data_IF_812795131040
#
_entry.id   IF_812795131040
#
_cell.length_a   1.000
_cell.length_b   1.000
_cell.length_c   1.000
_cell.angle_alpha   90.00
_cell.angle_beta   90.00
_cell.angle_gamma   90.00
#
_symmetry.space_group_name_H-M   'P 1'
#
loop_
_entity.id
_entity.type
_entity.pdbx_description
1 polymer ?
#
# COMPACT_ATOMS: atom_id res chain seq x y z
N UNK A 1 7.68 7.94 -8.77
CA UNK A 1 6.62 8.51 -7.67
C UNK A 1 5.97 9.08 -8.62
N UNK A 2 4.58 9.11 -9.77
CA UNK A 2 3.74 9.06 -10.07
C UNK A 2 2.64 10.05 -9.22
N UNK A 3 1.93 11.32 -9.41
CA UNK A 3 1.36 12.13 -8.80
C UNK A 3 -0.04 11.00 -9.19
N UNK A 4 -0.28 10.60 -8.43
CA UNK A 4 -1.61 10.00 -8.29
C UNK A 4 -2.70 10.52 -9.01
N UNK A 5 -3.43 9.89 -9.89
CA UNK A 5 -4.71 10.53 -10.44
C UNK A 5 -5.93 10.45 -9.92
N UNK A 6 -6.66 11.46 -10.01
CA UNK A 6 -8.08 12.09 -9.00
C UNK A 6 -8.85 10.80 -9.15
N UNK A 7 -9.46 10.36 -8.41
CA UNK A 7 -10.24 8.54 -8.84
C UNK A 7 -11.41 9.18 -9.21
N UNK A 8 -12.27 8.77 -10.33
CA UNK A 8 -13.68 9.06 -10.47
C UNK A 8 -14.58 9.07 -9.35
N UNK A 9 -15.78 9.90 -8.69
CA UNK A 9 -16.86 8.83 -7.72
C UNK A 9 -17.37 8.06 -8.14
N UNK A 10 -18.00 7.81 -9.17
CA UNK A 10 -18.72 6.30 -9.69
C UNK A 10 -17.48 4.81 -9.02
N UNK A 11 -16.04 5.08 -9.22
CA UNK A 11 -14.81 3.93 -8.43
C UNK A 11 -14.57 3.93 -7.12
N UNK A 12 -15.43 4.54 -6.36
CA UNK A 12 -15.25 4.74 -4.96
C UNK A 12 -16.45 4.55 -4.09
N UNK A 13 -16.00 3.90 -2.93
CA UNK A 13 -16.92 3.54 -2.20
C UNK A 13 -17.13 4.82 -0.96
N UNK A 14 -18.37 4.82 -0.79
CA UNK A 14 -19.01 5.71 0.45
C UNK A 14 -17.79 6.27 1.38
N UNK A 15 -17.14 7.37 1.81
CA UNK A 15 -17.07 7.67 3.39
C UNK A 15 -17.47 7.20 4.56
N UNK A 16 -19.01 6.58 4.15
CA UNK A 16 -19.92 6.10 5.35
C UNK A 16 -19.82 4.70 5.33
N UNK A 17 -18.97 4.32 4.62
CA UNK A 17 -19.06 2.45 4.17
C UNK A 17 -18.07 2.38 5.45
N UNK A 18 -18.52 2.40 6.96
CA UNK A 18 -17.84 2.12 8.13
C UNK A 18 -16.93 0.64 8.10
N UNK A 19 -17.95 -0.68 7.42
CA UNK A 19 -17.35 -1.87 7.35
C UNK A 19 -16.70 -1.49 6.46
N UNK A 20 -15.95 -1.32 5.37
CA UNK A 20 -15.02 -1.12 4.55
C UNK A 20 -13.81 -0.57 5.28
N UNK A 21 -13.98 0.50 5.69
CA UNK A 21 -13.34 1.39 6.47
C UNK A 21 -12.51 0.74 7.38
N UNK A 22 -13.21 0.10 8.70
CA UNK A 22 -12.59 -0.55 9.66
C UNK A 22 -11.94 -1.92 8.77
N UNK A 23 -12.13 -2.44 7.97
CA UNK A 23 -11.21 -3.09 7.00
C UNK A 23 -10.37 -2.86 6.87
N UNK A 24 -9.73 -1.79 5.82
CA UNK A 24 -8.94 -0.95 5.50
C UNK A 24 -8.47 -0.26 6.92
N UNK A 25 -8.59 -0.10 7.90
CA UNK A 25 -7.60 0.33 8.88
C UNK A 25 -7.47 -0.95 10.22
N UNK A 26 -7.82 -1.90 9.96
CA UNK A 26 -7.03 -3.40 10.08
C UNK A 26 -5.95 -3.90 9.40
N UNK A 27 -6.44 -3.48 8.14
CA UNK A 27 -5.15 -3.49 7.57
C UNK A 27 -4.08 -3.23 7.54
N UNK A 28 -3.71 -1.93 7.60
CA UNK A 28 -3.13 -0.93 8.06
C UNK A 28 -2.32 -0.92 9.30
N UNK A 29 -3.08 -0.93 10.35
CA UNK A 29 -2.87 -1.13 11.68
C UNK A 29 -2.13 -2.71 12.26
N UNK A 30 -2.41 -3.34 10.98
CA UNK A 30 -1.26 -4.66 11.06
C UNK A 30 0.39 -4.31 10.63
N UNK A 31 0.29 -3.61 9.81
CA UNK A 31 1.44 -3.44 9.50
C UNK A 31 2.16 -2.47 10.10
N UNK A 32 1.32 -1.39 10.87
CA UNK A 32 1.60 -0.19 11.61
C UNK A 32 2.40 -1.36 12.89
N UNK A 33 1.65 -2.42 13.41
CA UNK A 33 2.34 -3.65 14.40
C UNK A 33 3.50 -4.25 14.01
N UNK A 34 3.54 -4.40 13.16
CA UNK A 34 4.46 -5.26 12.23
C UNK A 34 5.83 -4.88 12.29
N UNK A 35 5.72 -3.79 11.79
CA UNK A 35 7.01 -2.71 11.54
C UNK A 35 7.04 -1.48 12.12
N UNK A 36 6.80 -1.30 13.71
CA UNK A 36 6.82 0.47 14.03
C UNK A 36 7.78 0.97 14.07
N UNK A 37 8.79 0.94 12.94
CA UNK A 37 9.66 2.18 12.70
C UNK A 37 8.93 2.99 11.70
N UNK A 38 7.97 2.32 10.60
CA UNK A 38 7.60 3.11 10.10
C UNK A 38 5.92 3.86 10.51
N UNK A 39 6.15 4.71 10.33
CA UNK A 39 4.48 5.48 10.24
C UNK A 39 3.51 5.08 9.30
N UNK A 40 2.58 4.59 9.68
CA UNK A 40 1.57 4.18 8.97
C UNK A 40 0.09 5.24 9.31
N UNK A 41 -0.31 5.55 7.33
CA UNK A 41 -1.95 6.74 7.86
C UNK A 41 -2.23 6.55 6.81
N UNK A 42 -3.55 6.92 6.88
CA UNK A 42 -4.60 6.73 5.77
C UNK A 42 -5.13 8.18 5.68
N UNK A 43 -4.96 8.81 4.68
CA UNK A 43 -5.77 10.39 4.11
C UNK A 43 -7.36 10.08 3.71
N UNK A 44 -8.19 9.69 4.05
CA UNK A 44 -9.38 9.05 3.61
C UNK A 44 -10.09 10.31 3.00
N UNK A 45 -9.86 10.92 3.43
CA UNK A 45 -10.83 12.65 2.33
C UNK A 45 -10.07 12.65 1.11
N UNK A 46 -8.85 12.36 0.82
CA UNK A 46 -7.90 12.56 -0.50
C UNK A 46 -8.85 11.62 -1.71
N UNK A 47 -9.70 12.21 -3.02
CA UNK A 47 -9.93 11.54 -3.83
C UNK A 47 -8.62 10.92 -4.78
N UNK A 48 -7.33 10.99 -4.57
CA UNK A 48 -6.10 10.45 -5.08
C UNK A 48 -5.71 8.69 -5.24
N UNK A 49 -5.52 8.46 -6.28
CA UNK A 49 -5.85 7.20 -6.56
C UNK A 49 -4.07 6.54 -6.23
N UNK A 50 -3.45 6.93 -5.11
CA UNK A 50 -2.54 6.24 -4.62
C UNK A 50 -1.64 5.81 -3.29
N UNK A 51 -0.69 5.50 -3.31
CA UNK A 51 -0.66 5.45 -1.62
C UNK A 51 1.25 5.82 -2.13
N UNK A 52 1.98 5.73 -0.78
CA UNK A 52 3.72 6.61 -1.05
C UNK A 52 4.46 6.44 0.09
N UNK A 53 5.24 5.84 -0.24
CA UNK A 53 6.26 6.22 0.53
C UNK A 53 7.30 7.16 0.66
N UNK A 54 7.59 7.74 1.64
CA UNK A 54 8.20 8.76 1.71
C UNK A 54 9.47 8.87 3.33
N UNK A 55 10.26 10.26 3.26
CA UNK A 55 10.68 10.37 5.01
C UNK A 55 10.29 11.87 4.81
N UNK A 56 9.94 11.66 5.72
CA UNK A 56 9.49 13.35 6.79
C UNK A 56 9.67 13.57 7.92
N UNK A 57 10.38 14.79 8.27
CA UNK A 57 11.46 14.41 9.96
C UNK A 57 12.42 13.90 10.18
N UNK A 58 12.95 13.14 9.65
CA UNK A 58 13.79 11.64 9.44
C UNK A 58 12.68 10.59 9.92
N UNK A 59 11.64 10.20 10.21
CA UNK A 59 11.17 9.39 9.69
C UNK A 59 9.88 8.69 8.55
N UNK A 60 10.35 7.31 8.18
CA UNK A 60 10.10 6.52 7.16
C UNK A 60 8.45 6.37 7.46
N UNK A 61 7.66 7.46 6.49
CA UNK A 61 6.17 7.19 6.67
C UNK A 61 5.81 5.89 5.69
N UNK A 62 4.53 5.81 5.46
CA UNK A 62 3.45 4.95 4.44
C UNK A 62 2.29 5.80 4.21
N UNK A 63 1.83 6.93 3.24
CA UNK A 63 0.58 6.86 3.62
C UNK A 63 -0.62 6.21 2.47
N UNK A 64 -2.00 6.05 2.76
CA UNK A 64 -2.62 5.29 1.72
C UNK A 64 -3.82 6.87 1.41
N UNK A 65 -4.00 7.16 0.34
CA UNK A 65 -4.77 8.08 -0.28
C UNK A 65 -6.12 7.52 -0.59
N UNK A 66 -7.29 8.46 0.11
CA UNK A 66 -8.45 7.84 0.16
C UNK A 66 -8.84 6.99 -1.11
N UNK A 67 -8.62 7.76 -2.37
CA UNK A 67 -9.19 7.04 -3.44
C UNK A 67 -8.83 5.70 -3.81
N UNK A 68 -7.00 5.79 -3.69
CA UNK A 68 -7.24 4.02 -3.74
C UNK A 68 -7.80 3.13 -2.51
N UNK A 69 -7.69 3.67 -1.11
CA UNK A 69 -8.32 3.17 -0.15
C UNK A 69 -9.89 2.51 -0.32
N UNK A 70 -10.74 3.31 -0.66
CA UNK A 70 -11.86 3.63 -1.08
C UNK A 70 -12.03 2.62 -3.07
N UNK A 71 -11.00 2.89 -3.56
CA UNK A 71 -11.45 1.68 -4.90
C UNK A 71 -12.24 0.83 -5.15
N UNK A 72 -13.30 0.58 -5.63
CA UNK A 72 -14.23 -0.43 -5.62
C UNK A 72 -13.59 -1.85 -6.11
N UNK A 73 -12.49 -1.39 -7.25
CA UNK A 73 -11.94 -2.47 -7.61
C UNK A 73 -10.58 -3.27 -6.85
N UNK A 74 -10.37 -2.52 -5.74
CA UNK A 74 -9.23 -3.41 -4.58
C UNK A 74 -10.13 -3.73 -3.70
N UNK A 75 -9.62 -5.08 -3.36
CA UNK A 75 -9.98 -6.03 -2.34
C UNK A 75 -9.44 -5.56 -0.98
N UNK A 76 -9.19 -6.60 -0.36
CA UNK A 76 -8.46 -6.35 0.99
C UNK A 76 -7.32 -6.77 0.97
N UNK A 77 -6.90 -7.60 0.08
CA UNK A 77 -5.31 -8.29 -0.68
C UNK A 77 -4.84 -7.05 -1.41
N UNK A 78 -5.46 -6.30 -2.38
CA UNK A 78 -5.07 -5.55 -3.27
C UNK A 78 -4.50 -4.36 -2.06
N UNK A 79 -5.23 -3.94 -1.14
CA UNK A 79 -4.53 -3.37 -0.26
C UNK A 79 -3.63 -3.80 0.38
N UNK A 80 -3.69 -5.05 1.04
CA UNK A 80 -2.34 -5.63 1.56
C UNK A 80 -1.35 -5.27 0.68
N UNK A 81 -1.72 -5.44 -0.42
CA UNK A 81 -0.10 -5.72 -1.66
C UNK A 81 0.13 -4.07 -1.79
N UNK A 82 -0.62 -2.88 -1.58
CA UNK A 82 -0.19 -1.96 -1.67
C UNK A 82 0.94 -1.45 -0.28
N UNK A 83 0.15 -1.58 0.65
CA UNK A 83 0.82 -1.42 2.55
C UNK A 83 2.39 -2.19 2.12
N UNK A 84 2.60 -3.60 1.50
CA UNK A 84 3.61 -4.49 1.41
C UNK A 84 4.73 -3.55 0.29
N UNK A 85 4.06 -3.28 -0.69
CA UNK A 85 4.92 -2.64 -1.60
C UNK A 85 5.82 -1.61 -0.94
N UNK A 86 4.81 -0.65 -0.62
CA UNK A 86 5.02 0.91 0.02
C UNK A 86 6.24 0.63 1.25
N UNK A 87 5.71 -0.25 2.39
CA UNK A 87 6.72 -0.65 3.14
C UNK A 87 8.10 -1.28 2.74
N UNK A 88 8.26 -2.07 1.64
CA UNK A 88 9.35 -2.55 0.50
C UNK A 88 10.35 -1.15 -0.34
N UNK A 89 9.56 -0.82 0.44
CA UNK A 89 10.06 0.99 -0.37
C UNK A 89 11.26 1.22 0.80
N UNK A 90 11.09 1.16 1.67
CA UNK A 90 11.68 1.49 2.55
C UNK A 90 12.59 0.25 3.26
N UNK A 91 12.05 -0.90 3.21
CA UNK A 91 12.60 -2.31 3.40
C UNK A 91 13.25 -3.37 2.72
N UNK A 92 12.83 -3.37 1.68
CA UNK A 92 13.64 -3.83 0.52
C UNK A 92 15.13 -4.00 0.30
N UNK A 93 15.65 -2.79 1.34
CA UNK A 93 17.45 -2.71 0.21
C UNK A 93 17.92 -1.82 -1.16
N UNK A 94 18.77 -2.55 -1.31
CA UNK A 94 19.16 -2.35 -2.47
C UNK A 94 18.67 -3.05 -3.40
N UNK A 95 18.18 -2.87 -4.94
CA UNK A 95 18.90 -1.72 -5.97
C UNK A 95 17.48 -0.37 -5.14
N UNK A 96 18.82 0.92 -5.17
CA UNK A 96 17.69 1.71 -5.09
C UNK A 96 16.97 2.67 -6.30
N UNK A 97 15.97 3.06 -5.61
CA UNK A 97 14.63 3.84 -6.48
C UNK A 97 16.04 5.14 -7.49
N UNK A 98 15.52 5.37 -8.59
CA UNK A 98 16.87 6.01 -9.15
C UNK A 98 17.45 7.81 -9.25
N UNK A 99 16.07 8.05 -8.66
CA UNK A 99 15.99 9.40 -8.11
C UNK A 99 15.81 9.98 -6.46
N UNK A 100 15.32 8.73 -5.89
CA UNK A 100 15.12 8.88 -4.04
C UNK A 100 16.42 7.77 -3.57
N UNK A 101 17.63 7.92 -3.91
CA UNK A 101 18.37 6.59 -2.85
C UNK A 101 18.09 6.49 -1.74
N UNK A 102 17.36 6.82 -0.89
CA UNK A 102 16.76 6.19 0.52
C UNK A 102 15.76 5.21 0.21
N UNK A 103 14.85 5.04 -0.84
CA UNK A 103 14.33 3.72 -0.88
C UNK A 103 14.76 2.99 -2.03
N UNK A 104 14.03 1.82 -1.72
CA UNK A 104 14.20 0.73 -2.56
C UNK A 104 13.73 0.79 -4.57
N UNK A 105 13.70 0.44 -5.12
CA UNK A 105 13.41 0.46 -6.05
C UNK A 105 12.16 -0.04 -6.53
N UNK A 106 11.18 0.21 -7.90
CA UNK A 106 9.76 -0.47 -8.25
C UNK A 106 9.87 -2.10 -7.69
N UNK A 107 10.96 -2.92 -8.69
CA UNK A 107 11.11 -4.23 -8.46
C UNK A 107 11.57 -4.78 -7.31
N UNK A 108 12.30 -4.46 -6.31
CA UNK A 108 12.74 -4.65 -5.40
C UNK A 108 11.57 -4.06 -4.05
N UNK A 109 10.66 -3.49 -3.99
CA UNK A 109 9.70 -3.86 -3.10
C UNK A 109 8.92 -4.42 -3.86
N UNK A 110 8.45 -4.47 -4.70
CA UNK A 110 7.63 -5.51 -5.66
C UNK A 110 7.94 -6.66 -4.96
N UNK A 111 9.12 -7.42 -5.05
CA UNK A 111 9.73 -8.72 -4.65
C UNK A 111 9.68 -8.81 -3.46
N UNK A 112 10.22 -7.70 -2.39
CA UNK A 112 10.03 -7.52 -1.35
C UNK A 112 8.51 -7.65 -0.45
N UNK A 113 7.55 -7.16 -1.06
CA UNK A 113 6.28 -7.70 -0.50
C UNK A 113 5.66 -8.81 -0.84
N UNK A 114 5.92 -9.38 -2.36
CA UNK A 114 5.71 -10.99 -2.31
C UNK A 114 6.56 -11.68 -1.58
N UNK A 115 7.69 -11.98 -1.34
CA UNK A 115 8.14 -12.79 -0.27
C UNK A 115 8.49 -13.06 0.72
N UNK A 116 8.40 -11.58 1.24
CA UNK A 116 8.54 -10.69 2.86
C UNK A 116 7.58 -10.86 3.78
N UNK A 117 6.99 -9.31 3.20
CA UNK A 117 6.55 -8.24 3.60
C UNK A 117 5.22 -8.98 4.38
N UNK A 118 4.16 -9.92 3.11
CA UNK A 118 2.60 -9.86 3.26
C UNK A 118 3.10 -11.03 4.05
N UNK A 119 4.37 -12.28 3.92
CA UNK A 119 4.68 -12.90 4.92
C UNK A 119 4.23 -13.06 6.60
N UNK A 120 5.83 -11.97 6.77
CA UNK A 120 5.50 -11.14 7.63
C UNK A 120 4.52 -10.79 8.52
N UNK A 121 3.46 -9.93 7.82
CA UNK A 121 2.65 -9.57 8.51
C UNK A 121 1.27 -10.63 8.47
N UNK A 122 1.12 -11.46 7.82
CA UNK A 122 -0.34 -12.30 7.47
C UNK A 122 0.05 -13.93 7.78
N UNK A 123 1.31 -14.45 7.33
CA UNK A 123 1.60 -15.72 7.61
C UNK A 123 1.84 -16.03 6.35
N UNK A 124 2.38 -17.19 6.01
CA UNK A 124 3.21 -18.13 4.81
C UNK A 124 2.33 -17.96 3.67
N UNK A 125 0.88 -18.77 4.34
CA UNK A 125 -0.50 -19.32 3.37
C UNK A 125 -0.91 -17.90 3.02
N UNK A 126 -1.75 -17.25 3.63
CA UNK A 126 -2.42 -16.05 3.34
C UNK A 126 -1.62 -14.89 2.84
N UNK A 127 -0.52 -14.86 3.32
CA UNK A 127 0.72 -13.96 2.43
C UNK A 127 0.90 -13.71 1.29
N UNK A 128 1.54 -15.34 0.76
CA UNK A 128 1.40 -15.78 -0.67
C UNK A 128 0.12 -15.58 -1.54
N UNK A 129 -1.14 -15.68 -0.97
CA UNK A 129 -2.60 -15.68 -2.08
C UNK A 129 -2.61 -14.13 -1.85
N UNK A 130 -2.48 -13.19 -0.97
CA UNK A 130 -2.60 -11.68 -1.01
C UNK A 130 -1.68 -11.29 -1.75
N UNK A 131 -0.40 -11.98 -2.04
CA UNK A 131 0.98 -11.42 -3.18
C UNK A 131 0.24 -11.59 -4.52
N UNK A 132 -0.31 -12.63 -4.73
CA UNK A 132 -1.10 -12.94 -6.29
C UNK A 132 -1.90 -12.87 -6.86
N UNK A 133 -3.47 -12.27 -5.56
CA UNK A 133 -4.32 -11.49 -5.86
C UNK A 133 -4.17 -10.27 -6.01
N UNK A 134 -3.60 -9.59 -4.86
CA UNK A 134 -3.67 -8.04 -4.85
C UNK A 134 -2.65 -7.82 -5.86
N UNK A 135 -1.43 -8.13 -6.20
CA UNK A 135 -0.27 -7.56 -7.23
C UNK A 135 -1.56 -7.62 -8.46
N UNK A 136 -2.41 -8.65 -9.06
CA UNK A 136 -3.27 -8.11 -10.06
C UNK A 136 -4.41 -7.68 -9.96
N UNK A 137 -4.63 -7.19 -8.99
CA UNK A 137 -5.61 -6.10 -8.47
C UNK A 137 -5.09 -4.93 -8.55
N UNK A 138 -3.65 -5.09 -8.03
CA UNK A 138 -3.25 -3.12 -8.26
C UNK A 138 -3.10 -2.52 -9.32
N UNK A 139 -2.32 -3.24 -10.30
CA UNK A 139 -2.00 -3.30 -11.77
C UNK A 139 -3.19 -2.88 -12.12
N UNK A 140 -3.87 -3.31 -12.12
CA UNK A 140 -5.57 -3.05 -13.01
C UNK A 140 -6.01 -1.58 -12.63
N UNK A 141 -5.52 -0.89 -11.19
CA UNK A 141 -5.71 0.13 -10.82
C UNK A 141 -4.97 1.21 -11.12
N UNK A 142 -3.53 0.54 -11.04
CA UNK A 142 -2.56 1.94 -11.33
C UNK A 142 -2.74 2.63 -13.18
N UNK A 143 -2.97 1.61 -13.89
CA UNK A 143 -3.56 1.79 -15.23
C UNK A 143 -4.86 2.44 -15.74
N UNK A 144 -5.20 3.62 -14.58
CA UNK A 144 -6.27 4.30 -14.60
C UNK A 144 -6.14 5.53 -14.10
#
# INVERSE_FOLDING_TARGET
MILGSVTPKRHLRSLQDLRHRTRIERIVGRFAARFPAIWFDILWTSPTCNAQAFVLDGRQRVRLYGGLARHRRLSIAGIAWVMAHEAGHHLGGPPLHPHYFWLSSEERADEWAATRGLQAVFGRSLGRRYATVGRREAMKVADL
#
